data_IF_155133956797
#
_entry.id   IF_155133956797
#
_cell.length_a   1.000
_cell.length_b   1.000
_cell.length_c   1.000
_cell.angle_alpha   90.00
_cell.angle_beta   90.00
_cell.angle_gamma   90.00
#
_symmetry.space_group_name_H-M   'P 1'
#
loop_
_entity.id
_entity.type
_entity.pdbx_description
1 polymer ?
#
# COMPACT_ATOMS: atom_id res chain seq x y z
N UNK A 1 -7.32 -34.37 26.46
CA UNK A 1 -8.51 -33.93 25.61
C UNK A 1 -8.40 -33.73 24.22
N UNK A 2 -9.45 -34.32 23.32
CA UNK A 2 -9.59 -33.76 21.92
C UNK A 2 -9.57 -32.65 21.55
N UNK A 3 -9.07 -31.73 21.13
CA UNK A 3 -9.27 -30.76 20.08
C UNK A 3 -10.74 -30.60 20.02
N UNK A 4 -11.01 -29.09 20.45
CA UNK A 4 -12.38 -28.85 20.03
C UNK A 4 -12.19 -27.97 18.76
N UNK A 5 -12.56 -28.38 17.32
CA UNK A 5 -12.40 -27.50 16.31
C UNK A 5 -12.93 -26.85 15.98
N UNK A 6 -14.08 -26.07 16.29
CA UNK A 6 -15.14 -25.01 16.93
C UNK A 6 -14.09 -23.72 17.58
N UNK A 7 -13.89 -24.30 18.60
CA UNK A 7 -13.11 -22.83 19.44
C UNK A 7 -11.87 -22.82 18.75
N UNK A 8 -11.17 -24.46 18.02
CA UNK A 8 -9.78 -23.83 17.36
C UNK A 8 -10.04 -23.04 15.91
N UNK A 9 -11.08 -23.16 15.13
CA UNK A 9 -11.57 -22.53 14.30
C UNK A 9 -11.34 -20.73 14.47
N UNK A 10 -12.34 -20.47 15.80
CA UNK A 10 -12.81 -19.31 16.32
C UNK A 10 -11.30 -18.43 16.71
N UNK A 11 -10.33 -18.99 17.30
CA UNK A 11 -9.34 -18.43 17.19
C UNK A 11 -8.26 -18.28 16.35
N UNK A 12 -8.16 -19.10 14.91
CA UNK A 12 -7.85 -19.00 13.91
C UNK A 12 -8.45 -17.41 13.50
N UNK A 13 -9.76 -17.03 12.84
CA UNK A 13 -10.36 -16.31 12.34
C UNK A 13 -10.24 -14.84 13.47
N UNK A 14 -10.09 -14.85 14.71
CA UNK A 14 -9.57 -13.85 15.97
C UNK A 14 -7.83 -13.41 15.47
N UNK A 15 -7.46 -14.28 15.43
CA UNK A 15 -5.65 -14.00 15.11
C UNK A 15 -5.49 -13.32 13.72
N UNK A 16 -5.97 -14.08 12.66
CA UNK A 16 -5.75 -13.81 11.83
C UNK A 16 -6.27 -12.14 11.78
N UNK A 17 -7.46 -11.93 11.98
CA UNK A 17 -8.29 -10.68 11.86
C UNK A 17 -7.37 -9.71 12.68
N UNK A 18 -7.02 -9.48 13.61
CA UNK A 18 -6.29 -8.78 14.97
C UNK A 18 -5.07 -8.66 14.11
N UNK A 19 -4.35 -9.68 13.61
CA UNK A 19 -3.59 -9.23 12.30
C UNK A 19 -3.17 -8.61 11.64
N UNK A 20 -4.01 -8.87 10.93
CA UNK A 20 -4.47 -7.96 9.55
C UNK A 20 -4.43 -6.62 10.00
N UNK A 21 -5.73 -6.34 11.05
CA UNK A 21 -5.69 -4.73 11.29
C UNK A 21 -4.90 -4.21 12.04
N UNK A 22 -3.60 -4.98 12.76
CA UNK A 22 -2.64 -4.17 13.12
C UNK A 22 -1.81 -3.85 12.06
N UNK A 23 -1.86 -4.13 10.52
CA UNK A 23 -0.64 -3.88 9.49
C UNK A 23 -1.20 -2.67 9.13
N UNK A 24 -2.62 -3.35 8.66
CA UNK A 24 -3.35 -2.46 7.67
C UNK A 24 -3.59 -0.89 8.30
N UNK A 25 -3.34 -0.97 9.39
CA UNK A 25 -3.84 0.63 9.94
C UNK A 25 -2.78 1.73 10.44
N UNK A 26 -1.40 1.13 9.85
CA UNK A 26 -0.46 2.36 10.08
C UNK A 26 -0.44 2.75 8.41
N UNK A 27 -0.55 1.32 7.71
CA UNK A 27 -0.13 1.57 5.87
C UNK A 27 -1.05 2.56 5.27
N UNK A 28 -2.31 3.08 5.60
CA UNK A 28 -3.38 3.22 4.96
C UNK A 28 -3.25 4.63 4.77
N UNK A 29 -2.48 5.41 6.04
CA UNK A 29 -2.31 6.83 6.39
C UNK A 29 -1.03 7.00 5.78
N UNK A 30 -0.06 6.32 5.77
CA UNK A 30 0.85 6.34 5.09
C UNK A 30 0.66 7.08 3.30
N UNK A 31 0.00 5.88 2.91
CA UNK A 31 -0.60 5.96 1.40
C UNK A 31 -1.22 6.73 1.50
N UNK A 32 -2.28 7.54 2.25
CA UNK A 32 -3.30 8.90 2.07
C UNK A 32 -2.29 9.76 2.00
N UNK A 33 -1.57 10.40 2.92
CA UNK A 33 -0.51 11.44 2.60
C UNK A 33 0.57 11.51 1.81
N UNK A 34 0.80 10.09 1.37
CA UNK A 34 1.68 10.09 0.03
C UNK A 34 0.92 11.13 -1.71
N UNK A 35 -0.54 10.33 -1.08
CA UNK A 35 -1.24 10.64 -2.92
C UNK A 35 -1.91 12.09 -2.23
N UNK A 36 -1.78 12.63 -1.00
CA UNK A 36 -2.43 13.82 -0.94
C UNK A 36 -1.22 15.05 -1.93
N UNK A 37 -0.03 14.59 -1.11
CA UNK A 37 1.11 15.30 -1.26
C UNK A 37 1.46 15.04 -2.91
N UNK A 38 1.38 14.09 -3.31
CA UNK A 38 1.48 13.88 -5.24
C UNK A 38 0.28 14.73 -6.06
N UNK A 39 -0.87 14.69 -5.61
CA UNK A 39 -1.66 15.56 -6.32
C UNK A 39 -1.96 16.78 -6.05
N UNK A 40 -1.62 17.36 -4.58
CA UNK A 40 -1.36 18.80 -4.93
C UNK A 40 -0.02 19.21 -5.61
N UNK A 41 1.03 18.79 -5.67
CA UNK A 41 2.37 18.79 -6.36
C UNK A 41 1.80 18.94 -7.73
N UNK A 42 0.74 18.28 -8.32
CA UNK A 42 0.63 17.97 -9.70
C UNK A 42 -0.82 18.74 -10.04
N UNK A 43 -1.19 19.47 -9.29
CA UNK A 43 -2.73 20.25 -9.38
C UNK A 43 -1.37 21.86 -9.16
N UNK A 44 -0.75 22.05 -8.36
CA UNK A 44 -0.08 23.42 -8.58
C UNK A 44 0.66 23.16 -9.98
N UNK A 45 1.75 22.37 -10.45
CA UNK A 45 2.24 22.29 -11.60
C UNK A 45 1.20 22.72 -12.52
N UNK A 46 -0.30 22.22 -12.68
CA UNK A 46 -0.44 21.77 -13.55
C UNK A 46 -1.38 23.67 -13.82
N UNK A 47 -1.75 23.80 -12.46
CA UNK A 47 -2.29 25.57 -12.28
C UNK A 47 -0.87 26.38 -13.22
N UNK A 48 0.09 26.09 -12.53
CA UNK A 48 1.20 27.27 -13.08
C UNK A 48 1.31 27.16 -15.16
N UNK A 49 1.34 25.45 -15.57
CA UNK A 49 1.34 25.69 -16.80
C UNK A 49 0.00 26.50 -17.41
N UNK A 50 -1.13 26.22 -16.71
CA UNK A 50 -2.76 26.82 -17.34
C UNK A 50 -2.18 27.97 -17.60
N UNK A 51 -1.90 28.79 -16.57
CA UNK A 51 -1.74 30.38 -16.61
C UNK A 51 -0.70 30.87 -17.77
N UNK A 52 0.48 29.88 -17.64
CA UNK A 52 1.74 30.47 -18.67
C UNK A 52 1.10 30.32 -20.39
N UNK A 53 -0.11 29.38 -20.63
CA UNK A 53 -0.68 29.57 -21.77
C UNK A 53 -1.90 30.53 -22.20
N UNK A 54 -2.31 30.51 -20.37
CA UNK A 54 -3.01 31.45 -20.86
C UNK A 54 -2.73 33.12 -21.08
N UNK A 55 -1.90 33.29 -20.52
CA UNK A 55 -0.71 34.58 -21.14
C UNK A 55 0.04 34.60 -22.08
N UNK A 56 0.08 33.62 -23.00
CA UNK A 56 0.80 33.19 -24.13
C UNK A 56 2.24 33.33 -23.80
N UNK A 57 2.89 33.00 -23.00
CA UNK A 57 3.85 33.21 -22.46
C UNK A 57 4.43 32.03 -22.70
N UNK A 58 4.05 30.72 -23.49
CA UNK A 58 5.09 29.28 -24.25
C UNK A 58 5.29 30.12 -25.88
N UNK A 59 6.41 29.68 -26.27
CA UNK A 59 6.16 29.04 -27.84
C UNK A 59 5.38 27.44 -27.90
N UNK A 60 4.89 26.98 -29.20
CA UNK A 60 4.46 26.21 -29.33
C UNK A 60 5.16 24.63 -29.07
N UNK A 61 6.42 24.97 -29.34
CA UNK A 61 7.34 23.50 -28.51
C UNK A 61 7.64 23.63 -26.78
N UNK A 62 7.46 24.66 -26.49
CA UNK A 62 7.48 25.09 -24.62
C UNK A 62 6.35 24.36 -24.15
N UNK A 63 4.97 24.79 -25.24
CA UNK A 63 3.73 24.46 -24.28
C UNK A 63 3.65 22.92 -24.59
N UNK A 64 4.18 21.90 -25.82
CA UNK A 64 4.14 20.60 -25.91
C UNK A 64 4.84 20.03 -24.67
N UNK A 65 6.13 20.48 -24.50
CA UNK A 65 7.32 20.05 -23.38
C UNK A 65 6.71 19.97 -22.30
N UNK A 66 6.28 21.06 -22.07
CA UNK A 66 5.31 20.94 -20.25
C UNK A 66 3.99 20.17 -20.13
N UNK A 67 3.04 20.16 -21.23
CA UNK A 67 2.26 19.37 -21.28
C UNK A 67 2.73 18.22 -21.18
N UNK A 68 3.58 17.37 -21.56
CA UNK A 68 4.00 15.88 -22.08
C UNK A 68 4.88 15.71 -20.39
N UNK A 69 5.02 16.98 -19.77
CA UNK A 69 6.04 16.83 -18.19
C UNK A 69 4.72 16.70 -17.68
N UNK A 70 3.63 16.87 -17.97
CA UNK A 70 2.59 16.82 -16.68
C UNK A 70 1.72 15.22 -16.68
N UNK A 71 2.24 14.69 -18.17
CA UNK A 71 1.32 13.18 -18.55
C UNK A 71 2.85 12.47 -17.98
N UNK A 72 3.59 12.66 -17.86
CA UNK A 72 4.73 12.43 -17.14
C UNK A 72 4.95 12.03 -15.28
N UNK A 73 4.61 13.13 -15.27
CA UNK A 73 4.05 13.31 -13.54
C UNK A 73 3.03 12.40 -12.80
N UNK A 74 1.84 12.25 -14.01
CA UNK A 74 0.49 11.74 -13.37
C UNK A 74 1.07 10.50 -13.27
N UNK A 75 1.89 9.43 -14.92
CA UNK A 75 2.23 8.27 -14.72
C UNK A 75 3.10 7.76 -13.90
N UNK A 76 3.87 9.15 -13.18
CA UNK A 76 4.82 8.73 -11.67
C UNK A 76 4.50 8.76 -10.81
N UNK A 77 3.14 9.46 -10.50
CA UNK A 77 2.54 8.80 -9.39
C UNK A 77 1.97 7.78 -9.18
N UNK A 78 0.63 7.67 -10.61
CA UNK A 78 0.31 6.18 -10.65
C UNK A 78 1.26 4.88 -10.70
N UNK A 79 2.19 4.95 -10.73
CA UNK A 79 3.51 3.92 -10.87
C UNK A 79 3.92 3.72 -9.52
N UNK A 80 4.14 4.58 -8.44
CA UNK A 80 4.82 5.02 -7.33
C UNK A 80 3.12 4.20 -6.29
N UNK A 81 1.95 4.65 -6.47
CA UNK A 81 1.49 4.40 -5.85
C UNK A 81 0.47 2.96 -5.89
N UNK A 82 0.91 2.33 -6.87
CA UNK A 82 1.20 0.66 -7.53
C UNK A 82 1.59 0.41 -6.88
N UNK A 83 2.96 0.39 -6.66
CA UNK A 83 3.94 -0.28 -5.79
C UNK A 83 3.89 -0.28 -4.82
N UNK A 84 3.93 0.65 -3.69
CA UNK A 84 3.29 1.51 -3.00
C UNK A 84 2.40 0.06 -1.94
N UNK A 85 0.67 0.04 -2.80
CA UNK A 85 -0.24 -0.84 -2.74
C UNK A 85 0.43 -2.43 -3.02
N UNK A 86 1.49 -2.76 -3.92
CA UNK A 86 1.55 -4.00 -3.64
C UNK A 86 2.37 -4.43 -2.60
N UNK A 87 3.34 -3.60 -2.26
CA UNK A 87 4.13 -4.17 -0.96
C UNK A 87 3.13 -4.26 -0.04
N UNK A 88 1.87 -3.41 0.37
CA UNK A 88 0.77 -3.68 1.23
C UNK A 88 0.56 -4.82 1.32
N UNK A 89 0.01 -5.03 0.58
CA UNK A 89 -0.88 -6.39 -0.11
C UNK A 89 0.19 -7.43 0.06
N UNK A 90 1.64 -7.75 0.42
CA UNK A 90 2.40 -8.68 0.75
C UNK A 90 3.03 -8.65 2.03
N UNK A 91 2.87 -7.36 2.69
CA UNK A 91 2.85 -7.51 4.06
C UNK A 91 0.88 -7.97 4.87
N UNK A 92 0.28 -7.98 4.39
CA UNK A 92 -0.92 -8.59 4.94
C UNK A 92 -1.03 -10.00 4.74
N UNK A 93 -0.17 -10.67 3.36
CA UNK A 93 -0.16 -12.14 2.99
C UNK A 93 0.93 -12.99 4.30
N UNK A 94 2.18 -12.16 4.31
CA UNK A 94 2.85 -12.53 5.37
C UNK A 94 2.36 -12.32 6.31
N UNK A 95 1.64 -11.65 7.28
CA UNK A 95 0.78 -11.34 8.33
C UNK A 95 -0.16 -12.06 8.78
N UNK A 96 -0.75 -12.75 7.46
CA UNK A 96 -1.54 -13.66 7.27
C UNK A 96 -1.03 -15.08 8.13
N UNK A 97 0.05 -15.05 7.00
CA UNK A 97 0.60 -16.92 7.02
C UNK A 97 1.49 -17.04 8.38
N UNK A 98 1.90 -15.84 9.03
CA UNK A 98 2.51 -15.88 10.39
C UNK A 98 1.34 -16.07 11.25
N UNK A 99 0.44 -15.18 11.49
CA UNK A 99 -0.51 -15.63 12.39
C UNK A 99 -1.41 -17.14 12.21
N UNK A 100 -1.59 -17.45 10.76
CA UNK A 100 -1.76 -19.18 10.96
C UNK A 100 -0.51 -20.13 11.36
N UNK A 101 0.65 -20.28 11.23
CA UNK A 101 1.60 -20.69 12.15
C UNK A 101 1.96 -20.43 13.44
N UNK A 102 1.24 -19.20 13.90
CA UNK A 102 1.65 -18.70 15.16
C UNK A 102 0.41 -19.86 16.00
N UNK A 103 -0.94 -19.79 15.51
CA UNK A 103 -1.97 -20.55 15.82
C UNK A 103 -2.27 -21.78 15.78
N UNK A 104 -1.46 -22.44 14.79
CA UNK A 104 -0.88 -23.96 14.67
C UNK A 104 0.05 -24.48 15.81
N UNK A 105 1.36 -23.33 15.95
CA UNK A 105 2.25 -24.02 17.10
C UNK A 105 1.81 -23.93 18.36
N UNK A 106 0.85 -22.79 18.71
CA UNK A 106 0.21 -22.75 19.88
C UNK A 106 -0.84 -23.81 20.68
N UNK A 107 -1.66 -24.25 19.85
CA UNK A 107 -2.61 -25.58 19.88
C UNK A 107 -1.67 -27.09 19.66
N UNK A 108 -0.70 -26.72 18.67
CA UNK A 108 0.21 -27.84 18.96
C UNK A 108 1.00 -28.16 20.24
N UNK A 109 1.39 -26.83 20.82
CA UNK A 109 2.19 -27.13 21.53
C UNK A 109 3.99 -27.29 20.93
N UNK A 110 3.91 -26.65 20.10
CA UNK A 110 5.23 -27.10 19.37
C UNK A 110 5.87 -25.44 18.43
N UNK A 111 7.20 -25.48 18.50
CA UNK A 111 7.60 -24.26 17.87
C UNK A 111 8.01 -24.81 16.41
N UNK A 112 7.15 -23.61 15.61
CA UNK A 112 6.61 -24.45 14.00
C UNK A 112 7.88 -23.05 13.19
N UNK A 113 8.73 -23.49 12.66
CA UNK A 113 9.44 -22.39 11.01
C UNK A 113 8.10 -21.53 10.64
N UNK A 114 7.79 -19.97 10.57
CA UNK A 114 7.03 -19.55 10.22
C UNK A 114 7.77 -19.44 8.54
N UNK A 115 6.92 -19.79 7.51
CA UNK A 115 7.34 -19.42 5.79
C UNK A 115 7.78 -18.09 5.87
N UNK A 116 8.25 -17.83 5.12
CA UNK A 116 8.71 -16.48 3.77
C UNK A 116 9.11 -15.71 4.88
N UNK A 117 9.50 -15.67 6.61
CA UNK A 117 10.37 -14.99 7.31
C UNK A 117 12.01 -15.22 7.00
N UNK A 118 12.35 -14.60 6.08
CA UNK A 118 13.47 -15.00 5.79
C UNK A 118 14.09 -13.35 6.16
N UNK A 119 15.21 -13.76 6.76
CA UNK A 119 16.46 -12.73 7.33
C UNK A 119 16.34 -11.23 6.64
#
# INVERSE_FOLDING_TARGET
MALDLTQAADMFVNNISSTVKTVTGNDVTMIAGFSKAQLQSLAQQSALVAGMIEANAFTAAEKMFYLDGLDQMARGFVNTFVQIVEVEIEKIYNAVVKAIYDSIGTLAGVKMPVPGVGV
#
